data_IF_856475547314
#
_entry.id   IF_856475547314
#
_cell.length_a   1.000
_cell.length_b   1.000
_cell.length_c   1.000
_cell.angle_alpha   90.00
_cell.angle_beta   90.00
_cell.angle_gamma   90.00
#
_symmetry.space_group_name_H-M   'P 1'
#
loop_
_entity.id
_entity.type
_entity.pdbx_description
1 polymer ?
#
# COMPACT_ATOMS: atom_id res chain seq x y z
N UNK A 1 0.03 -36.95 -28.26
CA UNK A 1 0.88 -37.03 -29.68
C UNK A 1 0.65 -35.63 -29.77
N UNK A 2 1.34 -34.76 -31.10
CA UNK A 2 1.29 -33.26 -31.02
C UNK A 2 1.12 -33.81 -32.65
N UNK A 3 1.23 -32.61 -33.13
CA UNK A 3 1.10 -32.42 -34.75
C UNK A 3 1.63 -30.48 -34.66
N UNK A 4 3.44 -30.47 -35.27
CA UNK A 4 4.03 -29.38 -35.65
C UNK A 4 3.72 -28.66 -36.94
N UNK A 5 3.89 -27.78 -37.41
CA UNK A 5 3.92 -26.65 -38.18
C UNK A 5 5.45 -26.12 -38.32
N UNK A 6 6.10 -26.32 -39.06
CA UNK A 6 7.35 -24.75 -39.48
C UNK A 6 6.65 -23.68 -40.14
N UNK A 7 7.29 -22.00 -39.59
CA UNK A 7 6.70 -21.49 -40.25
C UNK A 7 8.12 -20.53 -40.36
N UNK A 8 7.79 -19.41 -41.22
CA UNK A 8 9.30 -18.85 -41.39
C UNK A 8 8.75 -16.98 -41.40
N UNK A 9 9.66 -16.36 -41.24
CA UNK A 9 9.31 -14.65 -41.16
C UNK A 9 10.84 -14.29 -42.03
N UNK A 10 10.90 -13.05 -42.04
CA UNK A 10 11.86 -12.59 -42.09
C UNK A 10 13.13 -12.67 -40.83
N UNK A 11 13.63 -13.12 -40.03
CA UNK A 11 14.31 -13.03 -39.20
C UNK A 11 14.60 -14.84 -39.00
N UNK A 12 13.36 -15.75 -39.49
CA UNK A 12 14.71 -17.06 -39.04
C UNK A 12 13.28 -18.13 -39.26
N UNK A 13 13.08 -19.14 -38.46
CA UNK A 13 12.13 -20.26 -38.83
C UNK A 13 12.06 -20.51 -37.17
N UNK A 14 10.46 -21.00 -37.30
CA UNK A 14 9.95 -21.92 -35.79
C UNK A 14 9.14 -22.42 -35.99
N UNK A 15 9.10 -23.21 -34.83
CA UNK A 15 8.49 -24.52 -34.87
C UNK A 15 7.09 -24.11 -33.73
N UNK A 16 5.94 -24.40 -34.42
CA UNK A 16 4.49 -24.72 -33.68
C UNK A 16 4.49 -25.80 -33.53
N UNK A 17 4.32 -26.14 -31.89
CA UNK A 17 3.50 -27.14 -31.38
C UNK A 17 2.01 -27.08 -30.84
N UNK A 18 1.10 -28.06 -31.60
CA UNK A 18 0.01 -27.95 -31.56
C UNK A 18 -0.32 -29.72 -30.42
N UNK A 19 -1.14 -29.47 -29.49
CA UNK A 19 -1.21 -30.29 -28.47
C UNK A 19 -3.20 -30.57 -28.12
N UNK A 20 -3.26 -32.23 -27.71
CA UNK A 20 -4.86 -32.66 -27.63
C UNK A 20 -5.75 -32.25 -29.19
N UNK A 21 -6.39 -31.69 -28.21
CA UNK A 21 -7.97 -30.79 -29.35
C UNK A 21 -7.47 -29.47 -30.54
N UNK A 22 -6.00 -29.49 -30.24
CA UNK A 22 -5.84 -28.54 -31.37
C UNK A 22 -4.57 -28.93 -32.84
N UNK A 23 -5.02 -29.84 -32.67
CA UNK A 23 -4.43 -30.35 -33.58
C UNK A 23 -5.25 -29.91 -35.04
N UNK A 24 -6.29 -30.44 -35.10
CA UNK A 24 -7.16 -29.71 -35.81
C UNK A 24 -6.94 -28.53 -36.73
N UNK A 25 -6.39 -27.93 -35.85
CA UNK A 25 -6.27 -26.32 -36.15
C UNK A 25 -4.99 -26.42 -37.22
N UNK A 26 -4.03 -27.21 -37.04
CA UNK A 26 -2.86 -27.51 -37.65
C UNK A 26 -3.30 -27.96 -39.24
N UNK A 27 -4.14 -28.96 -39.17
CA UNK A 27 -5.04 -29.81 -40.14
C UNK A 27 -5.30 -28.54 -41.39
N UNK A 28 -5.76 -27.43 -40.74
CA UNK A 28 -6.53 -26.32 -41.48
C UNK A 28 -5.50 -25.25 -42.11
N UNK A 29 -4.46 -25.05 -41.62
CA UNK A 29 -3.41 -24.55 -42.45
C UNK A 29 -2.62 -24.78 -43.71
N UNK A 30 -3.21 -23.93 -44.78
CA UNK A 30 -2.13 -24.16 -46.12
C UNK A 30 -0.38 -23.59 -46.60
N UNK A 31 0.12 -24.54 -46.83
CA UNK A 31 1.41 -24.00 -47.11
C UNK A 31 0.73 -22.53 -47.65
N UNK A 32 2.06 -21.54 -47.42
CA UNK A 32 2.06 -19.96 -48.20
C UNK A 32 1.37 -19.16 -47.60
N UNK A 33 0.51 -19.30 -46.63
CA UNK A 33 -0.81 -18.38 -46.21
C UNK A 33 -0.07 -17.81 -44.72
N UNK A 34 0.05 -16.41 -45.15
CA UNK A 34 0.44 -15.40 -43.95
C UNK A 34 -0.17 -16.15 -42.82
N UNK A 35 0.42 -15.96 -41.46
CA UNK A 35 -0.46 -15.95 -39.99
C UNK A 35 -0.13 -14.90 -39.17
N UNK A 36 -0.95 -15.04 -38.42
CA UNK A 36 -0.28 -14.40 -37.20
C UNK A 36 -0.12 -15.07 -35.92
N UNK A 37 0.56 -14.97 -35.17
CA UNK A 37 0.78 -15.96 -34.23
C UNK A 37 1.34 -15.63 -32.82
N UNK A 38 0.25 -16.16 -31.79
CA UNK A 38 0.48 -15.64 -30.34
C UNK A 38 0.95 -16.81 -29.49
N UNK A 39 1.49 -17.24 -28.68
CA UNK A 39 2.20 -18.15 -28.10
C UNK A 39 3.14 -18.31 -27.42
N UNK A 40 3.62 -19.13 -26.58
CA UNK A 40 4.67 -19.13 -25.85
C UNK A 40 6.08 -19.76 -26.47
N UNK A 41 6.89 -18.79 -26.44
CA UNK A 41 8.07 -19.15 -26.93
C UNK A 41 9.26 -19.95 -26.13
N UNK A 42 9.47 -20.55 -26.60
CA UNK A 42 10.98 -21.08 -25.73
C UNK A 42 11.98 -21.02 -27.11
N UNK A 43 13.33 -20.67 -26.57
CA UNK A 43 14.50 -21.06 -27.36
C UNK A 43 15.20 -22.23 -27.50
N UNK A 44 15.34 -22.98 -28.10
CA UNK A 44 16.22 -24.29 -28.81
C UNK A 44 17.74 -23.96 -28.75
N UNK A 45 18.79 -24.33 -28.77
CA UNK A 45 20.19 -24.56 -29.23
C UNK A 45 19.90 -24.21 -30.22
N UNK A 46 19.30 -24.57 -30.99
CA UNK A 46 19.07 -24.15 -33.01
C UNK A 46 17.89 -23.87 -33.37
N UNK A 47 16.75 -24.12 -32.60
CA UNK A 47 15.47 -23.81 -33.45
C UNK A 47 14.79 -22.92 -32.05
N UNK A 48 13.82 -21.91 -32.75
CA UNK A 48 12.71 -21.44 -31.73
C UNK A 48 11.41 -22.81 -32.00
N UNK A 49 11.07 -22.86 -30.58
CA UNK A 49 9.84 -23.38 -31.00
C UNK A 49 8.92 -22.44 -30.44
N UNK A 50 7.41 -22.63 -30.62
CA UNK A 50 6.16 -21.98 -30.18
C UNK A 50 5.09 -22.97 -29.21
N UNK A 51 4.78 -22.65 -28.38
CA UNK A 51 3.73 -23.70 -27.61
C UNK A 51 2.80 -22.91 -27.26
N UNK A 52 1.53 -23.62 -26.45
CA UNK A 52 0.54 -22.47 -26.47
C UNK A 52 0.04 -21.55 -27.83
N UNK A 53 0.23 -22.16 -29.14
CA UNK A 53 0.14 -21.67 -30.15
C UNK A 53 -1.67 -20.92 -30.28
N UNK A 54 -1.71 -19.50 -30.72
CA UNK A 54 -3.39 -19.60 -31.10
C UNK A 54 -2.45 -18.73 -32.70
N UNK A 55 -3.36 -19.11 -33.92
CA UNK A 55 -3.25 -18.71 -35.19
C UNK A 55 -4.02 -18.43 -35.99
N UNK A 56 -4.01 -17.50 -36.26
CA UNK A 56 -4.89 -16.46 -37.22
C UNK A 56 -4.48 -16.57 -38.71
N UNK A 57 -5.18 -16.89 -39.99
CA UNK A 57 -4.74 -16.23 -40.95
C UNK A 57 -4.74 -14.90 -40.90
N UNK A 58 -3.92 -14.03 -41.45
CA UNK A 58 -3.88 -13.01 -41.90
C UNK A 58 -4.98 -12.28 -43.32
N UNK A 59 -6.13 -12.47 -42.67
CA UNK A 59 -7.01 -11.69 -43.74
C UNK A 59 -6.12 -10.84 -44.37
N UNK A 60 -5.93 -10.53 -46.09
CA UNK A 60 -5.00 -9.47 -46.90
C UNK A 60 -6.04 -8.31 -46.52
N UNK A 61 -6.36 -7.71 -45.19
CA UNK A 61 -6.34 -5.96 -45.01
C UNK A 61 -6.03 -5.28 -45.20
N UNK A 62 -5.57 -4.48 -47.01
CA UNK A 62 -4.41 -3.72 -46.97
C UNK A 62 -4.01 -2.94 -46.08
N UNK A 63 -2.94 -2.93 -45.55
CA UNK A 63 -2.08 -1.93 -44.79
C UNK A 63 -1.96 -1.84 -43.73
N UNK A 64 -2.96 -2.84 -42.65
CA UNK A 64 -2.64 -2.78 -41.25
C UNK A 64 -1.73 -3.66 -40.65
N UNK A 65 -0.52 -3.13 -40.28
CA UNK A 65 0.67 -3.71 -39.51
C UNK A 65 -0.25 -4.71 -38.28
N UNK A 66 0.40 -6.20 -38.10
CA UNK A 66 0.08 -6.55 -36.83
C UNK A 66 -0.42 -5.66 -35.72
N UNK A 67 -1.36 -5.23 -35.47
CA UNK A 67 -1.35 -3.81 -33.98
C UNK A 67 -0.94 -4.35 -33.01
N UNK A 68 -0.92 -4.24 -31.78
CA UNK A 68 -0.85 -4.34 -30.50
C UNK A 68 -2.06 -5.28 -30.07
N UNK A 69 -2.09 -6.42 -29.80
CA UNK A 69 -3.31 -7.21 -29.20
C UNK A 69 -3.78 -7.75 -27.63
N UNK A 70 -4.90 -7.35 -27.29
CA UNK A 70 -4.91 -7.88 -25.77
C UNK A 70 -4.87 -9.80 -25.60
N UNK A 71 -4.27 -10.08 -24.62
CA UNK A 71 -4.27 -11.52 -24.21
C UNK A 71 -4.89 -11.78 -23.09
N UNK A 72 -6.29 -11.66 -22.88
CA UNK A 72 -7.06 -12.41 -22.20
C UNK A 72 -7.14 -14.25 -21.41
N UNK A 73 -7.42 -13.42 -19.70
CA UNK A 73 -7.32 -15.15 -19.16
C UNK A 73 -8.77 -15.78 -19.64
N UNK A 74 -8.58 -17.21 -20.49
CA UNK A 74 -9.32 -17.67 -20.64
C UNK A 74 -9.92 -19.13 -19.83
N UNK A 75 -11.45 -18.97 -19.97
CA UNK A 75 -11.78 -19.79 -18.94
C UNK A 75 -12.99 -21.06 -19.73
N UNK A 76 -13.39 -22.09 -19.75
CA UNK A 76 -13.96 -22.79 -20.47
C UNK A 76 -14.37 -22.86 -21.89
N UNK A 77 -15.21 -23.29 -22.43
CA UNK A 77 -15.24 -22.80 -23.93
C UNK A 77 -14.57 -21.51 -24.76
N UNK A 78 -14.03 -20.43 -23.75
CA UNK A 78 -14.11 -18.91 -24.59
C UNK A 78 -12.49 -19.03 -25.19
N UNK A 79 -13.20 -18.42 -26.37
CA UNK A 79 -11.55 -17.99 -27.58
C UNK A 79 -11.13 -16.39 -27.05
N UNK A 80 -9.88 -16.38 -27.45
CA UNK A 80 -9.31 -14.66 -27.81
C UNK A 80 -10.25 -14.07 -28.35
N UNK A 81 -10.85 -14.51 -29.70
CA UNK A 81 -11.64 -14.34 -30.59
C UNK A 81 -12.66 -13.24 -30.09
N UNK A 82 -13.15 -14.26 -29.26
CA UNK A 82 -14.52 -13.85 -28.68
C UNK A 82 -14.52 -13.19 -27.86
N UNK A 83 -13.26 -12.99 -26.79
CA UNK A 83 -13.38 -11.52 -25.90
C UNK A 83 -12.93 -10.35 -26.62
N UNK A 84 -11.99 -10.47 -27.49
CA UNK A 84 -11.73 -9.37 -28.28
C UNK A 84 -13.00 -8.70 -28.97
N UNK A 85 -13.87 -9.51 -29.64
CA UNK A 85 -14.81 -9.10 -30.08
C UNK A 85 -16.07 -8.49 -29.49
N UNK A 86 -16.04 -9.28 -28.59
CA UNK A 86 -16.91 -8.31 -27.11
C UNK A 86 -16.87 -6.98 -26.63
N UNK A 87 -15.21 -7.35 -25.78
CA UNK A 87 -14.86 -6.11 -25.40
C UNK A 87 -14.57 -4.91 -27.26
N UNK A 88 -14.27 -5.07 -28.17
CA UNK A 88 -14.29 -4.33 -29.24
C UNK A 88 -15.79 -3.40 -29.07
N UNK A 89 -16.62 -4.15 -29.32
CA UNK A 89 -18.25 -4.16 -29.20
C UNK A 89 -18.97 -2.94 -28.19
N UNK A 90 -17.72 -3.62 -26.72
CA UNK A 90 -18.89 -3.12 -25.39
C UNK A 90 -18.12 -2.01 -26.03
N UNK A 91 -17.00 -1.49 -25.90
CA UNK A 91 -16.08 0.29 -26.03
C UNK A 91 -16.94 1.08 -27.22
N UNK A 92 -17.33 0.21 -28.44
CA UNK A 92 -18.62 1.00 -29.59
C UNK A 92 -19.19 1.73 -28.53
N UNK A 93 -19.95 0.79 -27.91
CA UNK A 93 -21.75 0.80 -27.26
C UNK A 93 -21.15 2.06 -26.02
N UNK A 94 -19.92 2.06 -25.27
CA UNK A 94 -19.65 2.96 -24.44
C UNK A 94 -19.23 4.40 -24.69
N UNK A 95 -19.13 4.64 -25.81
CA UNK A 95 -18.33 5.83 -26.56
C UNK A 95 -19.11 7.18 -26.23
N UNK A 96 -20.44 6.95 -26.40
CA UNK A 96 -21.13 8.19 -25.65
C UNK A 96 -21.62 8.12 -24.30
N UNK A 97 -21.72 7.31 -23.68
CA UNK A 97 -22.39 7.61 -22.38
C UNK A 97 -20.96 7.18 -21.50
N UNK A 98 -19.90 7.08 -21.21
CA UNK A 98 -18.63 6.80 -20.70
C UNK A 98 -18.26 8.35 -19.84
N UNK A 99 -18.81 8.19 -18.41
CA UNK A 99 -18.53 9.57 -17.79
C UNK A 99 -17.36 9.84 -17.06
N UNK A 100 -16.48 10.74 -17.71
CA UNK A 100 -15.49 10.81 -16.82
C UNK A 100 -15.59 11.00 -15.18
N UNK A 101 -14.34 10.19 -14.90
CA UNK A 101 -14.51 10.01 -13.09
C UNK A 101 -13.54 11.09 -12.61
N UNK A 102 -12.67 11.47 -13.27
CA UNK A 102 -11.54 12.70 -12.51
C UNK A 102 -11.81 13.82 -12.97
N UNK A 103 -12.19 14.61 -11.92
CA UNK A 103 -12.31 15.98 -12.56
C UNK A 103 -11.36 16.82 -13.41
N UNK A 104 -12.16 17.50 -14.47
CA UNK A 104 -11.57 17.62 -15.47
C UNK A 104 -10.35 19.14 -15.28
N UNK A 105 -10.22 19.40 -14.43
CA UNK A 105 -8.77 20.13 -14.06
C UNK A 105 -7.84 19.28 -13.47
N UNK A 106 -8.01 18.38 -12.96
CA UNK A 106 -7.01 17.42 -12.58
C UNK A 106 -6.72 16.48 -14.01
N UNK A 107 -7.65 15.79 -14.82
CA UNK A 107 -7.36 15.54 -16.10
C UNK A 107 -6.02 16.47 -17.09
N UNK A 108 -6.66 17.61 -16.91
CA UNK A 108 -5.80 18.67 -17.62
C UNK A 108 -4.38 18.59 -16.91
N UNK A 109 -4.59 18.87 -15.57
CA UNK A 109 -3.29 19.57 -14.74
C UNK A 109 -2.28 18.31 -14.83
N UNK A 110 -2.39 17.39 -14.81
CA UNK A 110 -1.92 16.20 -14.91
C UNK A 110 -1.38 15.14 -16.28
N UNK A 111 -1.89 15.97 -17.24
CA UNK A 111 -1.71 15.61 -18.91
C UNK A 111 -2.15 13.81 -18.74
N UNK A 112 -3.81 13.59 -18.40
CA UNK A 112 -4.06 12.45 -18.40
C UNK A 112 -4.70 12.43 -19.68
N UNK A 113 -4.87 11.16 -20.83
CA UNK A 113 -5.79 11.10 -21.81
C UNK A 113 -6.96 11.05 -21.17
N UNK A 114 -8.32 11.04 -21.34
CA UNK A 114 -9.74 11.10 -21.19
C UNK A 114 -10.05 9.36 -20.81
N UNK A 115 -11.23 9.27 -20.17
CA UNK A 115 -11.37 8.00 -19.90
C UNK A 115 -11.53 7.10 -20.66
N UNK A 116 -12.28 7.69 -22.15
CA UNK A 116 -12.98 6.33 -23.26
C UNK A 116 -11.57 6.37 -23.77
N UNK A 117 -10.69 7.40 -24.69
CA UNK A 117 -9.40 7.13 -24.80
C UNK A 117 -8.55 6.01 -24.45
N UNK A 118 -8.41 6.42 -23.37
CA UNK A 118 -7.71 5.17 -22.20
C UNK A 118 -8.01 3.83 -22.07
N UNK A 119 -9.51 3.74 -21.84
CA UNK A 119 -10.24 2.54 -21.93
C UNK A 119 -9.90 1.92 -23.39
N UNK A 120 -10.31 2.34 -24.30
CA UNK A 120 -9.80 1.96 -25.58
C UNK A 120 -7.90 1.79 -25.87
N UNK A 121 -7.29 2.51 -25.52
CA UNK A 121 -6.13 2.39 -25.55
C UNK A 121 -5.42 1.16 -24.55
N UNK A 122 -5.86 0.54 -23.63
CA UNK A 122 -5.82 -0.14 -22.44
C UNK A 122 -5.73 -1.38 -23.15
N UNK A 123 -6.98 -1.92 -24.07
CA UNK A 123 -7.24 -2.86 -24.93
C UNK A 123 -6.90 -2.95 -26.40
N UNK A 124 -6.66 -1.70 -26.99
CA UNK A 124 -6.41 -2.04 -28.11
C UNK A 124 -5.78 -0.44 -28.42
N UNK A 125 -4.80 -0.77 -28.34
CA UNK A 125 -3.45 0.51 -28.46
C UNK A 125 -3.39 0.53 -29.81
N UNK A 126 -2.82 2.19 -29.89
CA UNK A 126 -2.47 2.41 -31.31
C UNK A 126 -0.88 2.39 -31.63
N UNK A 127 -0.60 2.30 -30.50
CA UNK A 127 1.33 2.32 -30.03
C UNK A 127 1.36 1.98 -28.50
N UNK A 128 3.00 1.30 -28.82
CA UNK A 128 3.09 1.32 -27.18
C UNK A 128 3.38 2.74 -26.09
N UNK A 129 3.63 3.76 -27.13
CA UNK A 129 3.10 4.87 -26.35
C UNK A 129 1.62 5.50 -25.82
N UNK A 130 0.53 5.08 -26.27
CA UNK A 130 -0.61 5.34 -26.28
C UNK A 130 -0.85 4.04 -25.22
N UNK A 131 -0.77 2.63 -24.96
CA UNK A 131 -0.58 1.98 -23.97
C UNK A 131 -0.19 2.26 -22.47
N UNK A 132 1.04 2.73 -22.94
CA UNK A 132 1.93 3.28 -21.71
C UNK A 132 0.95 4.62 -21.15
N UNK A 133 0.13 5.69 -21.83
CA UNK A 133 -0.40 6.71 -21.59
C UNK A 133 -1.70 6.41 -20.51
N UNK A 134 -2.44 5.39 -21.25
CA UNK A 134 -3.53 4.60 -20.95
C UNK A 134 -3.27 4.03 -19.43
N UNK A 135 -2.28 2.88 -19.29
CA UNK A 135 -2.06 2.32 -17.89
C UNK A 135 -1.68 2.94 -16.66
N UNK A 136 -1.04 4.77 -17.23
CA UNK A 136 -0.62 6.13 -16.31
C UNK A 136 -2.09 6.14 -15.86
N UNK A 137 -2.88 6.72 -16.56
CA UNK A 137 -3.79 7.14 -16.40
C UNK A 137 -4.86 6.51 -15.59
N UNK A 138 -4.67 5.21 -15.56
CA UNK A 138 -6.15 3.83 -14.68
C UNK A 138 -5.05 4.08 -13.00
N UNK A 139 -3.90 3.90 -13.34
CA UNK A 139 -3.24 3.65 -12.17
C UNK A 139 -3.15 5.15 -11.69
N UNK A 140 -3.12 5.84 -11.74
CA UNK A 140 -3.35 7.18 -11.25
C UNK A 140 -4.62 7.51 -10.81
N UNK A 141 -5.96 7.08 -11.75
CA UNK A 141 -7.09 7.36 -11.17
C UNK A 141 -7.30 6.63 -9.95
N UNK A 142 -6.87 5.07 -10.10
CA UNK A 142 -6.94 4.16 -8.67
C UNK A 142 -6.26 5.28 -7.43
N UNK A 143 -5.34 5.32 -7.50
CA UNK A 143 -4.45 6.00 -6.59
C UNK A 143 -5.25 6.95 -5.71
N UNK A 144 -5.23 8.21 -6.72
CA UNK A 144 -6.53 9.19 -6.53
C UNK A 144 -7.80 9.25 -5.80
N UNK A 145 -8.44 8.38 -6.20
CA UNK A 145 -9.61 8.01 -5.65
C UNK A 145 -9.58 7.00 -4.31
N UNK A 146 -8.41 6.42 -4.09
CA UNK A 146 -8.31 5.62 -2.78
C UNK A 146 -7.90 7.24 -1.82
N UNK A 147 -6.70 8.19 -2.61
CA UNK A 147 -6.22 8.99 -1.81
C UNK A 147 -7.71 10.30 -1.17
N UNK A 148 -8.22 10.68 -2.33
CA UNK A 148 -9.68 11.01 -1.80
C UNK A 148 -10.69 10.70 -0.32
N UNK A 149 -10.61 9.23 -0.63
CA UNK A 149 -11.49 8.05 -0.10
C UNK A 149 -10.47 8.04 1.65
N UNK A 150 -9.46 8.38 1.88
CA UNK A 150 -8.94 8.44 2.71
C UNK A 150 -8.64 9.41 3.52
N UNK A 151 -8.41 10.78 2.45
CA UNK A 151 -8.51 12.04 3.11
C UNK A 151 -10.20 12.65 3.45
N UNK A 152 -11.38 11.80 3.19
CA UNK A 152 -12.66 11.95 3.16
C UNK A 152 -12.68 11.41 5.12
N UNK A 153 -12.07 10.23 4.54
CA UNK A 153 -12.47 8.91 6.32
C UNK A 153 -11.99 10.26 7.17
N UNK A 154 -10.59 10.30 6.98
CA UNK A 154 -9.58 11.14 7.92
C UNK A 154 -10.34 12.16 8.13
N UNK A 155 -11.13 13.35 7.56
CA UNK A 155 -11.76 14.52 7.39
C UNK A 155 -12.88 14.16 8.56
N UNK A 156 -13.65 13.21 8.34
CA UNK A 156 -14.84 12.85 8.91
C UNK A 156 -14.50 12.17 10.37
N UNK A 157 -13.71 11.66 10.65
CA UNK A 157 -12.75 10.98 12.02
C UNK A 157 -12.04 11.87 12.90
N UNK A 158 -11.72 12.76 12.12
CA UNK A 158 -10.97 14.84 12.89
C UNK A 158 -11.98 15.24 13.19
N UNK A 159 -12.56 15.75 12.22
CA UNK A 159 -13.84 16.80 12.29
C UNK A 159 -15.02 16.85 14.00
N UNK A 160 -15.01 15.23 14.09
CA UNK A 160 -16.17 14.72 15.07
C UNK A 160 -15.29 14.38 16.53
N UNK A 161 -14.17 14.40 16.70
CA UNK A 161 -13.23 14.29 17.96
C UNK A 161 -12.35 15.61 18.52
N UNK A 162 -12.79 15.86 19.61
CA UNK A 162 -12.08 16.91 20.19
C UNK A 162 -11.15 15.56 21.03
N UNK A 163 -9.82 16.44 20.47
CA UNK A 163 -8.30 16.01 20.95
C UNK A 163 -8.39 16.12 22.91
N UNK A 164 -7.33 15.63 23.66
CA UNK A 164 -7.12 16.44 24.63
C UNK A 164 -5.62 17.30 24.56
N UNK A 165 -6.26 18.35 24.85
CA UNK A 165 -5.80 19.55 24.94
C UNK A 165 -4.21 19.35 26.15
N UNK A 166 -2.98 19.30 25.81
CA UNK A 166 -1.96 20.05 26.67
C UNK A 166 -1.32 21.39 26.63
N UNK A 167 -0.93 21.33 27.84
CA UNK A 167 -0.53 23.25 28.07
C UNK A 167 0.31 23.24 27.16
N UNK A 168 1.50 24.11 27.20
CA UNK A 168 3.02 24.22 27.18
C UNK A 168 4.25 23.28 27.68
N UNK A 169 5.38 22.79 27.10
CA UNK A 169 6.48 22.14 27.87
C UNK A 169 6.70 22.52 29.02
N UNK A 170 6.24 22.51 29.99
CA UNK A 170 6.58 23.00 31.27
C UNK A 170 8.02 22.06 32.39
N UNK A 171 7.91 22.12 33.93
CA UNK A 171 9.24 21.74 34.43
C UNK A 171 9.83 20.50 33.90
N UNK A 172 8.66 19.00 33.51
CA UNK A 172 9.06 17.85 33.95
C UNK A 172 9.80 17.61 32.54
N UNK A 173 9.31 18.30 31.39
CA UNK A 173 9.69 18.01 30.00
C UNK A 173 10.70 18.61 30.31
N UNK A 174 11.05 19.82 30.27
CA UNK A 174 12.40 20.55 30.55
C UNK A 174 13.64 19.51 31.38
N UNK A 175 13.49 19.31 32.70
CA UNK A 175 14.14 18.12 33.14
C UNK A 175 14.82 17.23 32.47
N UNK A 176 13.21 16.60 31.96
CA UNK A 176 13.98 15.16 30.99
C UNK A 176 14.86 15.21 30.22
N UNK A 177 14.80 16.80 29.23
CA UNK A 177 15.53 17.00 28.41
C UNK A 177 17.04 17.69 28.79
N UNK A 178 16.53 18.10 29.85
CA UNK A 178 18.03 18.62 30.27
C UNK A 178 19.32 17.22 31.06
N UNK A 179 18.31 16.24 31.91
CA UNK A 179 19.19 15.17 31.94
C UNK A 179 19.33 14.11 31.13
N UNK A 180 19.15 14.32 29.82
CA UNK A 180 19.77 13.34 28.50
C UNK A 180 20.90 13.69 28.77
N UNK A 181 22.18 11.92 28.62
CA UNK A 181 23.39 12.16 28.38
C UNK A 181 24.06 12.62 27.28
N UNK A 182 22.79 13.20 26.32
CA UNK A 182 23.25 13.96 25.12
C UNK A 182 22.39 14.65 24.96
N UNK A 183 22.72 15.91 23.64
CA UNK A 183 22.04 16.91 23.08
C UNK A 183 21.17 16.24 22.08
N UNK A 184 19.93 16.41 21.91
CA UNK A 184 19.34 15.90 20.60
C UNK A 184 19.38 17.12 19.41
N UNK A 185 19.97 16.11 18.52
CA UNK A 185 19.79 17.09 17.02
C UNK A 185 19.14 17.66 16.86
N UNK A 186 19.37 18.23 15.68
CA UNK A 186 18.67 19.59 15.37
C UNK A 186 17.24 18.80 14.56
N UNK A 187 17.41 18.01 14.11
CA UNK A 187 16.18 16.97 13.24
C UNK A 187 15.11 16.43 14.61
N UNK A 188 16.15 16.13 15.57
CA UNK A 188 15.07 15.63 16.76
C UNK A 188 14.29 16.59 17.63
N UNK A 189 15.02 18.11 17.61
CA UNK A 189 14.64 18.99 17.87
C UNK A 189 13.09 19.83 17.28
N UNK A 190 13.62 19.95 16.30
CA UNK A 190 12.48 19.67 14.98
C UNK A 190 10.97 18.53 15.22
N UNK A 191 11.40 17.49 15.12
CA UNK A 191 10.24 16.78 15.92
C UNK A 191 9.82 16.85 17.02
N UNK A 192 10.50 17.01 17.69
CA UNK A 192 9.90 17.39 19.28
C UNK A 192 8.88 18.51 19.14
N UNK A 193 9.29 19.65 18.69
CA UNK A 193 9.21 21.30 18.13
C UNK A 193 7.58 20.39 17.67
N UNK A 194 7.32 20.26 16.70
CA UNK A 194 6.38 19.53 15.88
C UNK A 194 5.45 19.08 16.55
N UNK A 195 5.97 17.58 17.50
CA UNK A 195 5.38 17.33 18.12
C UNK A 195 4.57 17.81 19.28
N UNK A 196 5.04 18.54 20.03
CA UNK A 196 5.23 19.40 20.93
C UNK A 196 3.73 20.32 20.95
N UNK A 197 3.54 20.75 19.43
CA UNK A 197 2.85 22.04 19.26
C UNK A 197 1.43 21.14 18.93
N UNK A 198 1.25 19.67 18.24
CA UNK A 198 -0.19 19.03 17.85
C UNK A 198 -0.28 18.38 19.00
N UNK A 199 0.36 18.20 20.02
CA UNK A 199 -0.40 17.85 21.41
C UNK A 199 -0.97 19.17 22.20
N UNK A 200 -0.66 20.68 21.78
CA UNK A 200 -1.28 21.98 22.02
C UNK A 200 -2.56 22.18 21.35
N UNK A 201 -2.82 21.51 20.64
CA UNK A 201 -3.97 21.79 19.49
C UNK A 201 -5.27 20.82 20.29
N UNK A 202 -6.43 21.35 20.32
CA UNK A 202 -7.95 20.16 20.19
C UNK A 202 -8.03 19.50 19.26
N UNK A 203 -7.52 19.39 18.23
CA UNK A 203 -7.04 18.21 17.80
C UNK A 203 -6.19 16.73 18.40
N UNK A 204 -7.17 15.59 17.82
CA UNK A 204 -6.25 14.45 18.16
C UNK A 204 -4.95 14.40 17.18
N UNK A 205 -3.24 14.05 17.78
CA UNK A 205 -2.24 13.99 17.25
C UNK A 205 -2.48 12.71 16.69
N UNK A 206 -2.24 12.92 15.21
CA UNK A 206 -1.88 11.54 14.65
C UNK A 206 -0.50 11.89 13.79
N UNK A 207 0.29 11.11 14.40
CA UNK A 207 1.76 11.59 13.67
C UNK A 207 2.74 10.29 13.80
N UNK A 208 3.33 10.29 11.98
CA UNK A 208 3.94 9.03 12.00
C UNK A 208 5.80 9.65 12.65
N UNK A 209 6.66 9.35 13.28
CA UNK A 209 8.07 9.72 13.41
C UNK A 209 8.95 8.30 12.97
N UNK A 210 9.58 9.25 11.94
CA UNK A 210 10.26 7.99 11.13
C UNK A 210 11.84 8.80 11.14
N UNK A 211 12.39 7.47 11.22
CA UNK A 211 14.09 7.26 11.22
C UNK A 211 14.83 5.96 10.98
N UNK A 212 15.67 6.33 10.85
CA UNK A 212 16.50 4.66 10.99
C UNK A 212 16.72 4.45 12.41
N UNK A 213 17.56 3.16 12.62
CA UNK A 213 17.77 2.61 13.60
C UNK A 213 18.81 3.58 14.68
N UNK A 214 18.54 3.45 15.62
CA UNK A 214 19.10 4.15 16.56
C UNK A 214 18.80 5.95 16.69
N UNK A 215 18.34 6.18 15.75
CA UNK A 215 17.73 7.74 15.48
C UNK A 215 17.52 8.66 16.28
N UNK A 216 16.86 7.73 17.86
CA UNK A 216 16.60 8.17 19.27
C UNK A 216 15.02 8.47 19.07
N UNK A 217 14.11 7.49 17.82
CA UNK A 217 13.02 7.80 18.49
C UNK A 217 12.36 7.37 19.43
N UNK A 218 12.86 6.74 20.67
CA UNK A 218 12.54 6.31 22.11
C UNK A 218 12.50 7.63 22.55
N UNK A 219 13.39 8.56 22.54
CA UNK A 219 13.44 9.57 23.37
C UNK A 219 13.12 10.97 23.02
N UNK A 220 11.92 10.77 21.98
CA UNK A 220 11.18 11.96 21.30
C UNK A 220 9.36 11.05 22.21
N UNK A 221 9.40 10.17 21.90
CA UNK A 221 8.95 9.63 22.60
C UNK A 221 8.42 9.86 24.18
N UNK A 222 9.69 9.43 24.63
CA UNK A 222 10.02 9.68 26.21
C UNK A 222 9.26 11.58 26.87
N UNK A 223 9.58 12.45 25.84
CA UNK A 223 9.51 13.50 26.18
C UNK A 223 7.78 14.19 25.79
N UNK A 224 7.23 12.87 25.14
CA UNK A 224 5.72 12.99 24.65
C UNK A 224 4.98 12.27 25.70
N UNK A 225 5.42 11.10 26.21
CA UNK A 225 4.52 10.82 27.38
C UNK A 225 5.31 11.68 29.16
N UNK A 226 6.19 12.39 28.96
CA UNK A 226 6.44 13.37 29.91
C UNK A 226 5.54 14.45 29.59
N UNK A 227 5.55 15.38 29.05
CA UNK A 227 4.31 16.30 28.57
C UNK A 227 2.83 15.69 28.92
N UNK A 228 2.45 14.46 28.58
CA UNK A 228 1.14 13.79 29.36
C UNK A 228 1.03 13.99 30.19
N UNK A 229 1.89 13.72 31.07
CA UNK A 229 2.15 12.72 32.71
C UNK A 229 2.55 14.50 33.69
N UNK A 230 3.13 15.33 33.26
CA UNK A 230 3.00 17.06 33.61
C UNK A 230 1.48 17.45 33.19
N UNK A 231 0.55 17.03 32.17
CA UNK A 231 -0.27 17.80 32.50
C UNK A 231 -1.66 17.41 32.88
N UNK A 232 -1.16 15.62 33.84
CA UNK A 232 -1.97 14.88 34.52
C UNK A 232 -2.52 13.80 34.00
N UNK A 233 -2.27 13.72 32.85
CA UNK A 233 -2.21 12.27 32.40
C UNK A 233 -1.61 11.46 31.78
N UNK A 234 -2.02 9.53 31.48
CA UNK A 234 -1.97 8.90 31.47
C UNK A 234 -1.14 8.84 30.27
N UNK A 235 -0.32 8.18 29.81
CA UNK A 235 0.94 7.68 28.76
C UNK A 235 0.71 6.27 28.41
N UNK A 236 0.97 5.61 27.36
CA UNK A 236 0.95 4.01 26.87
C UNK A 236 1.84 3.96 25.31
N UNK A 237 2.80 3.21 25.68
CA UNK A 237 3.54 2.81 24.40
C UNK A 237 3.26 1.26 24.01
N UNK A 238 2.60 1.04 22.73
CA UNK A 238 2.44 -0.72 22.54
C UNK A 238 3.78 -1.06 21.42
N UNK A 239 4.07 -1.91 21.88
CA UNK A 239 4.72 -2.60 20.65
C UNK A 239 4.41 -4.03 20.58
N UNK A 240 5.19 -4.61 19.25
CA UNK A 240 4.39 -5.86 18.65
C UNK A 240 5.27 -7.28 19.70
N UNK A 241 5.95 -7.14 20.82
CA UNK A 241 6.42 -8.30 20.79
C UNK A 241 7.18 -8.05 22.63
N UNK A 242 6.62 -9.36 23.62
CA UNK A 242 7.54 -8.60 24.71
C UNK A 242 8.55 -8.58 25.37
N UNK A 243 9.57 -8.66 24.31
CA UNK A 243 11.02 -8.33 24.12
C UNK A 243 11.35 -6.62 23.88
N UNK A 244 10.94 -6.69 23.58
CA UNK A 244 10.35 -5.04 22.38
C UNK A 244 10.24 -3.78 23.80
N UNK A 245 8.86 -4.63 24.43
CA UNK A 245 8.09 -3.83 25.67
C UNK A 245 9.08 -3.92 26.52
N UNK A 246 9.72 -5.17 27.35
CA UNK A 246 11.09 -5.17 28.05
C UNK A 246 11.96 -3.88 27.55
N UNK A 247 12.83 -4.13 26.56
CA UNK A 247 13.48 -2.76 25.98
C UNK A 247 13.39 -1.71 26.18
N UNK A 248 12.06 -1.14 25.42
CA UNK A 248 11.48 -0.21 25.92
C UNK A 248 10.98 0.43 27.20
N UNK A 249 10.48 -0.52 28.03
CA UNK A 249 10.47 -0.07 29.29
C UNK A 249 11.80 0.57 30.02
N UNK A 250 12.86 -0.48 30.27
CA UNK A 250 13.91 -0.42 30.70
C UNK A 250 14.88 1.42 29.96
N UNK A 251 14.24 1.40 29.15
CA UNK A 251 14.81 2.48 28.10
C UNK A 251 13.92 4.40 29.13
N UNK A 252 12.62 3.83 28.61
CA UNK A 252 11.71 4.88 29.43
C UNK A 252 11.95 5.03 31.08
N UNK A 253 12.23 3.95 31.53
CA UNK A 253 12.72 3.93 33.19
C UNK A 253 13.75 4.91 33.35
N UNK A 254 14.64 4.61 32.47
CA UNK A 254 15.81 5.38 32.86
C UNK A 254 16.39 7.05 32.47
N UNK A 255 14.68 7.27 31.72
CA UNK A 255 14.74 8.49 31.12
C UNK A 255 13.67 9.04 31.89
N UNK A 256 12.45 8.54 32.74
CA UNK A 256 11.23 8.92 33.28
C UNK A 256 11.61 9.12 34.82
N UNK A 257 11.72 8.06 35.07
CA UNK A 257 11.74 7.70 36.86
C UNK A 257 12.47 8.36 38.03
N UNK A 258 13.91 9.11 37.23
CA UNK A 258 14.24 10.20 38.36
C UNK A 258 13.59 11.33 38.16
N UNK A 259 12.94 11.32 37.50
CA UNK A 259 11.85 12.70 37.37
C UNK A 259 10.35 12.21 38.30
N UNK A 260 10.29 11.18 38.74
CA UNK A 260 8.47 10.92 39.69
C UNK A 260 8.13 9.84 38.68
N UNK A 261 8.31 10.01 37.60
CA UNK A 261 7.25 8.94 36.30
C UNK A 261 7.14 7.70 36.75
N UNK A 262 5.91 7.30 37.11
CA UNK A 262 5.65 5.81 37.61
C UNK A 262 5.44 4.94 36.22
N UNK A 263 6.81 3.76 36.07
CA UNK A 263 6.12 3.28 34.63
C UNK A 263 5.82 1.59 35.02
N UNK A 264 4.85 1.02 34.33
CA UNK A 264 5.03 -0.39 34.55
C UNK A 264 4.91 -0.57 32.92
N UNK A 265 5.01 -2.60 32.88
CA UNK A 265 5.33 -2.97 31.97
C UNK A 265 3.98 -4.57 31.83
N UNK A 266 3.32 -4.23 31.19
CA UNK A 266 1.71 -5.10 30.59
C UNK A 266 2.38 -6.19 29.48
N UNK A 267 2.37 -7.17 30.04
CA UNK A 267 2.52 -7.97 29.06
C UNK A 267 1.41 -9.54 29.40
N UNK A 268 1.58 -10.70 28.08
CA UNK A 268 0.91 -11.50 28.13
C UNK A 268 1.27 -12.62 29.41
N UNK A 269 2.24 -12.67 29.30
CA UNK A 269 2.88 -13.44 30.62
C UNK A 269 3.15 -12.81 31.44
N UNK A 270 2.61 -12.33 32.59
CA UNK A 270 2.60 -12.24 33.62
C UNK A 270 1.79 -12.83 34.27
N UNK A 271 2.25 -13.16 35.43
CA UNK A 271 1.24 -13.63 36.72
C UNK A 271 0.16 -12.95 36.89
N UNK A 272 -1.32 -13.81 37.39
CA UNK A 272 -2.84 -13.22 36.95
C UNK A 272 -2.73 -12.33 38.38
N UNK A 273 -1.99 -12.41 39.44
CA UNK A 273 -1.89 -11.08 40.50
C UNK A 273 -1.51 -10.31 40.23
N UNK A 274 0.14 -10.49 40.23
CA UNK A 274 0.55 -9.01 39.21
C UNK A 274 -0.08 -8.33 38.23
N UNK A 275 -0.48 -9.60 37.44
CA UNK A 275 -1.28 -8.64 36.33
C UNK A 275 -2.21 -8.01 36.91
N UNK A 276 -3.66 -8.45 37.70
CA UNK A 276 -4.73 -7.64 38.17
C UNK A 276 -4.13 -6.86 39.23
N UNK A 277 -3.06 -6.29 40.25
CA UNK A 277 -2.38 -5.58 40.57
C UNK A 277 -1.90 -4.49 40.30
N UNK A 278 -1.47 -4.38 38.65
CA UNK A 278 -1.32 -3.61 37.54
C UNK A 278 -2.29 -2.71 36.93
N UNK A 279 -3.34 -3.96 36.57
CA UNK A 279 -4.80 -3.30 36.09
C UNK A 279 -5.39 -2.45 37.15
N UNK A 280 -5.44 -2.61 37.94
CA UNK A 280 -6.10 -1.84 39.62
C UNK A 280 -5.38 -0.52 39.65
N UNK A 281 -4.19 -0.78 39.77
CA UNK A 281 -3.24 0.68 39.80
C UNK A 281 -3.18 1.50 38.92
N UNK A 282 -3.32 0.86 37.80
CA UNK A 282 -3.84 1.55 36.25
C UNK A 282 -5.19 2.78 36.17
N UNK A 283 -5.99 1.84 36.30
CA UNK A 283 -7.54 2.60 37.18
C UNK A 283 -7.51 3.60 38.06
N UNK A 284 -6.55 3.41 38.68
CA UNK A 284 -6.60 4.28 39.83
C UNK A 284 -5.68 5.56 40.01
N UNK A 285 -4.77 5.44 38.63
CA UNK A 285 -4.34 6.28 37.84
C UNK A 285 -2.46 6.49 39.02
N UNK A 286 -2.01 5.43 39.24
CA UNK A 286 -0.87 4.97 40.44
C UNK A 286 0.38 4.67 39.34
N UNK A 287 -0.48 4.70 38.07
CA UNK A 287 0.49 4.16 36.82
C UNK A 287 0.47 5.26 36.37
N UNK A 288 1.82 6.06 35.58
CA UNK A 288 1.11 7.39 34.78
C UNK A 288 1.61 6.77 33.09
N UNK A 289 2.61 5.73 33.35
CA UNK A 289 3.26 5.11 31.63
C UNK A 289 3.31 3.99 31.90
N UNK A 290 2.37 2.90 30.85
CA UNK A 290 2.50 1.44 30.49
C UNK A 290 3.43 1.96 28.93
N UNK A 291 4.00 0.54 29.33
CA UNK A 291 4.34 -0.24 28.25
C UNK A 291 3.95 -1.92 28.07
N UNK A 292 3.45 -2.07 26.83
CA UNK A 292 2.68 -3.49 26.76
C UNK A 292 2.86 -3.90 25.31
N UNK A 293 2.32 -5.09 25.14
CA UNK A 293 1.99 -5.58 23.83
C UNK A 293 0.62 -5.32 23.63
N UNK A 294 -0.12 -6.19 22.29
CA UNK A 294 -1.12 -6.38 22.75
C UNK A 294 -2.59 -6.60 23.09
N UNK A 295 -1.34 -7.18 24.35
CA UNK A 295 -2.10 -7.07 26.05
C UNK A 295 -3.23 -5.78 26.57
N UNK A 296 -2.34 -4.62 25.98
CA UNK A 296 -3.05 -3.27 26.16
C UNK A 296 -5.01 -2.80 25.95
N UNK A 297 -4.77 -3.78 24.68
CA UNK A 297 -5.97 -3.73 23.87
C UNK A 297 -7.00 -4.60 24.69
N UNK A 298 -7.01 -5.34 25.53
CA UNK A 298 -7.87 -6.03 26.43
C UNK A 298 -8.62 -5.61 26.66
N UNK A 299 -10.43 -6.02 27.22
CA UNK A 299 -11.24 -4.97 27.58
C UNK A 299 -11.45 -5.21 29.41
N UNK A 300 -10.40 -5.92 29.81
CA UNK A 300 -10.32 -5.46 31.36
C UNK A 300 -8.89 -4.19 31.54
N UNK A 301 -8.49 -3.89 30.58
CA UNK A 301 -7.04 -2.51 31.02
C UNK A 301 -7.97 -1.74 30.41
N UNK A 302 -7.87 -0.22 32.04
CA UNK A 302 -8.30 0.43 31.97
C UNK A 302 -7.87 1.49 32.21
N UNK A 303 -7.97 2.87 31.88
CA UNK A 303 -6.92 4.05 32.14
C UNK A 303 -7.79 5.23 32.94
N UNK A 304 -7.23 5.60 34.36
CA UNK A 304 -7.79 6.61 34.77
C UNK A 304 -8.09 7.69 33.77
N UNK A 305 -6.78 8.13 33.29
CA UNK A 305 -7.29 9.37 32.38
C UNK A 305 -6.34 9.42 31.07
N UNK A 306 -6.34 8.54 30.13
CA UNK A 306 -5.17 8.15 29.03
C UNK A 306 -5.41 9.30 28.37
N UNK A 307 -4.31 9.98 27.70
CA UNK A 307 -4.25 10.92 26.80
C UNK A 307 -3.27 10.92 25.65
N UNK A 308 -2.28 10.18 25.62
CA UNK A 308 -1.42 9.62 24.63
C UNK A 308 -0.93 8.03 24.55
#
# INVERSE_FOLDING_TARGET
SYTSVTVRDETGYATLYFFGGQRYKAQKLKPDTMLQITGRVRQGRTTKSISEVDVQPLEQDEGKTPGIVPVYALSGNLTQKNLRTWVSEALRLAAEDLPESLPAKVVSQCNLPDRYTALKNIHFPESWEALRRAKQRFVFEELFLLQCGLLYYRQQSHDNREGIKHAADGALVKDVMQGLPFELTAAQQQAWREISLDMQDKKPMHRILQGDVGSGKTVISALALAKAVENGYQGCIMVPTEILAAQHFETLEQYLQPYGVRIALLTGGMRAKARRELLLNLELGLVDVVVGTHALLEEDVRFANLSL
#
